data_IF_200987574813
#
_entry.id   IF_200987574813
#
_cell.length_a   1.000
_cell.length_b   1.000
_cell.length_c   1.000
_cell.angle_alpha   90.00
_cell.angle_beta   90.00
_cell.angle_gamma   90.00
#
_symmetry.space_group_name_H-M   'P 1'
#
loop_
_entity.id
_entity.type
_entity.pdbx_description
1 polymer ?
#
# COMPACT_ATOMS: atom_id res chain seq x y z
N UNK A 1 -5.85 11.62 -21.75
CA UNK A 1 -5.07 10.85 -21.75
C UNK A 1 -4.73 10.09 -22.78
N UNK A 2 -3.77 9.70 -23.79
CA UNK A 2 -4.00 9.18 -25.04
C UNK A 2 -3.44 7.40 -24.31
N UNK A 3 -3.72 6.65 -24.94
CA UNK A 3 -3.55 4.69 -24.65
C UNK A 3 -2.19 4.77 -24.43
N UNK A 4 -1.37 4.86 -24.72
CA UNK A 4 0.14 4.43 -25.05
C UNK A 4 0.45 5.22 -23.48
N UNK A 5 -0.05 6.72 -23.50
CA UNK A 5 0.71 7.16 -22.18
C UNK A 5 0.42 6.48 -20.95
N UNK A 6 -1.39 6.44 -20.96
CA UNK A 6 -1.87 5.24 -20.03
C UNK A 6 -1.18 4.18 -19.58
N UNK A 7 -0.69 3.16 -21.08
CA UNK A 7 -0.20 2.01 -20.40
C UNK A 7 1.52 2.36 -20.10
N UNK A 8 2.36 3.53 -20.52
CA UNK A 8 3.39 3.73 -19.86
C UNK A 8 3.54 4.23 -18.37
N UNK A 9 2.35 5.10 -17.91
CA UNK A 9 2.31 5.00 -16.53
C UNK A 9 1.95 4.02 -15.73
N UNK A 10 1.08 3.13 -16.01
CA UNK A 10 0.86 1.68 -15.27
C UNK A 10 1.85 1.08 -15.28
N UNK A 11 2.88 1.10 -16.73
CA UNK A 11 4.44 0.23 -16.49
C UNK A 11 5.13 0.99 -15.27
N UNK A 12 5.29 2.42 -15.09
CA UNK A 12 6.19 2.80 -14.41
C UNK A 12 5.25 2.46 -12.88
N UNK A 13 4.24 3.06 -12.86
CA UNK A 13 3.57 2.21 -11.43
C UNK A 13 3.89 1.70 -10.71
N UNK A 14 3.93 0.11 -11.74
CA UNK A 14 4.23 -1.52 -11.30
C UNK A 14 5.31 -1.33 -10.87
N UNK A 15 6.64 -0.59 -11.73
CA UNK A 15 7.44 -1.09 -11.60
C UNK A 15 8.36 -0.10 -10.35
N UNK A 16 7.60 1.13 -9.88
CA UNK A 16 7.75 1.81 -8.78
C UNK A 16 7.65 0.93 -7.51
N UNK A 17 6.63 -0.05 -7.64
CA UNK A 17 5.71 -0.32 -6.42
C UNK A 17 6.96 -2.20 -6.24
N UNK A 18 7.54 -2.70 -7.68
CA UNK A 18 8.57 -3.70 -7.42
C UNK A 18 9.98 -3.24 -6.78
N UNK A 19 10.34 -2.37 -7.16
CA UNK A 19 11.43 -1.68 -6.55
C UNK A 19 11.45 -1.07 -5.38
N UNK A 20 10.06 -0.65 -4.47
CA UNK A 20 9.82 -0.06 -3.31
C UNK A 20 10.00 -1.36 -2.54
N UNK A 21 9.49 -2.86 -2.92
CA UNK A 21 9.32 -3.78 -2.27
C UNK A 21 10.95 -4.20 -2.35
N UNK A 22 11.90 -4.27 -3.56
CA UNK A 22 13.08 -5.47 -3.59
C UNK A 22 14.17 -4.02 -2.96
N UNK A 23 13.61 -2.80 -2.38
CA UNK A 23 14.90 -2.36 -1.70
C UNK A 23 14.46 -2.06 -0.73
N UNK A 24 13.51 -2.72 -0.13
CA UNK A 24 13.09 -2.82 1.24
C UNK A 24 12.91 -4.02 2.24
N UNK A 25 12.96 -4.96 1.72
CA UNK A 25 12.34 -6.17 2.26
C UNK A 25 13.02 -7.69 1.14
N UNK A 26 13.63 -8.14 2.07
CA UNK A 26 14.17 -9.79 1.73
C UNK A 26 13.38 -10.43 1.10
N UNK A 27 13.62 -11.22 0.27
CA UNK A 27 12.44 -12.06 -0.44
C UNK A 27 12.76 -12.27 -1.93
N UNK A 28 11.68 -12.81 -2.59
CA UNK A 28 11.35 -13.21 -4.36
C UNK A 28 10.01 -12.24 -4.36
N UNK A 29 10.52 -11.04 -5.33
CA UNK A 29 9.41 -10.27 -5.45
C UNK A 29 8.38 -11.23 -7.15
N UNK A 30 6.95 -11.05 -7.39
CA UNK A 30 6.38 -12.08 -8.45
C UNK A 30 5.73 -10.52 -8.90
N UNK A 31 5.73 -10.01 -9.91
CA UNK A 31 4.73 -9.32 -10.97
C UNK A 31 3.96 -9.79 -12.14
N UNK A 32 3.00 -9.56 -11.53
CA UNK A 32 1.60 -10.15 -12.54
C UNK A 32 0.90 -9.50 -12.86
N UNK A 33 1.07 -9.07 -14.58
CA UNK A 33 -0.03 -8.16 -15.11
C UNK A 33 -1.01 -8.66 -15.42
N UNK A 34 -2.53 -7.83 -15.28
CA UNK A 34 -3.47 -8.32 -15.70
C UNK A 34 -3.51 -7.33 -17.48
N UNK A 35 -4.24 -8.01 -18.30
CA UNK A 35 -4.82 -7.23 -19.48
C UNK A 35 -5.56 -5.57 -19.29
N UNK A 36 -4.91 -4.37 -19.84
CA UNK A 36 -5.46 -3.33 -19.64
C UNK A 36 -6.82 -3.22 -21.13
N UNK A 37 -7.82 -2.87 -19.95
CA UNK A 37 -8.75 -2.53 -20.95
C UNK A 37 -9.09 -1.03 -21.54
N UNK A 38 -8.68 -1.26 -22.71
CA UNK A 38 -8.36 0.07 -23.28
C UNK A 38 -9.41 0.96 -23.32
N UNK A 39 -10.53 0.42 -23.61
CA UNK A 39 -11.56 1.53 -23.79
C UNK A 39 -11.85 1.87 -22.84
N UNK A 40 -12.36 1.39 -21.28
CA UNK A 40 -12.24 1.98 -20.18
C UNK A 40 -11.03 2.26 -19.34
N UNK A 41 -10.26 2.73 -19.92
CA UNK A 41 -8.64 3.08 -19.16
C UNK A 41 -8.58 2.57 -17.83
N UNK A 42 -8.34 1.17 -17.76
CA UNK A 42 -8.47 0.56 -16.48
C UNK A 42 -7.53 -0.53 -17.09
N UNK A 43 -6.54 -0.67 -15.25
CA UNK A 43 -5.24 -1.96 -15.74
C UNK A 43 -5.55 -2.56 -14.00
N UNK A 44 -4.80 -3.80 -13.96
CA UNK A 44 -5.05 -4.21 -12.89
C UNK A 44 -3.80 -4.71 -12.86
N UNK A 45 -2.70 -5.10 -11.60
CA UNK A 45 -1.53 -5.70 -11.69
C UNK A 45 -1.51 -6.17 -9.96
N UNK A 46 -0.90 -6.84 -9.79
CA UNK A 46 -0.53 -7.76 -8.74
C UNK A 46 0.93 -8.03 -8.22
N UNK A 47 1.48 -7.37 -7.36
CA UNK A 47 2.57 -7.44 -6.77
C UNK A 47 2.81 -8.54 -5.68
N UNK A 48 3.62 -9.38 -5.58
CA UNK A 48 3.24 -10.71 -4.37
C UNK A 48 4.95 -10.49 -4.08
N UNK A 49 5.02 -10.80 -2.64
CA UNK A 49 6.59 -11.10 -2.12
C UNK A 49 6.55 -12.49 -1.02
N UNK A 50 7.61 -13.30 -1.49
CA UNK A 50 7.51 -14.30 -0.07
C UNK A 50 9.11 -13.85 0.65
N UNK A 51 8.25 -13.57 1.64
CA UNK A 51 9.33 -12.61 3.22
C UNK A 51 10.02 -13.46 3.71
N UNK A 52 11.06 -13.44 4.10
CA UNK A 52 12.30 -13.89 4.42
C UNK A 52 12.14 -13.21 6.24
N UNK A 53 11.76 -13.97 7.35
CA UNK A 53 12.04 -13.93 8.71
C UNK A 53 12.98 -13.82 9.61
N UNK A 54 13.74 -12.92 9.70
CA UNK A 54 14.78 -12.82 10.49
C UNK A 54 15.65 -13.14 11.18
N UNK A 55 14.74 -13.44 12.35
CA UNK A 55 15.05 -14.33 13.54
C UNK A 55 15.21 -16.02 13.06
N UNK A 56 14.42 -16.86 12.16
CA UNK A 56 14.05 -18.20 11.85
C UNK A 56 14.61 -18.25 10.92
N UNK A 57 15.09 -17.73 9.69
CA UNK A 57 15.18 -17.82 8.15
C UNK A 57 13.88 -18.30 7.50
N UNK A 58 12.64 -17.97 8.66
CA UNK A 58 11.29 -18.75 7.86
C UNK A 58 10.80 -17.68 6.54
N UNK A 59 10.11 -18.33 5.79
CA UNK A 59 10.01 -18.05 4.29
C UNK A 59 8.25 -18.03 4.34
N UNK A 60 7.69 -17.81 5.73
CA UNK A 60 5.89 -18.35 5.43
C UNK A 60 5.25 -16.98 5.40
N UNK A 61 6.17 -15.82 5.77
CA UNK A 61 5.23 -14.93 5.75
C UNK A 61 4.98 -14.37 4.18
N UNK A 62 4.04 -14.09 4.19
CA UNK A 62 3.89 -13.33 2.13
C UNK A 62 2.81 -11.98 2.01
N UNK A 63 3.46 -11.03 1.35
CA UNK A 63 2.48 -10.33 0.90
C UNK A 63 2.33 -10.29 -0.33
N UNK A 64 0.98 -10.21 -0.62
CA UNK A 64 0.18 -9.84 -1.51
C UNK A 64 -0.40 -8.33 -1.70
N UNK A 65 -0.36 -7.28 -2.66
CA UNK A 65 -0.41 -6.14 -3.44
C UNK A 65 -1.25 -6.51 -4.84
N UNK A 66 -2.75 -5.73 -4.81
CA UNK A 66 -3.41 -5.62 -5.24
C UNK A 66 -3.62 -4.48 -5.90
N UNK A 67 -3.46 -3.66 -7.27
CA UNK A 67 -3.60 -2.34 -7.37
C UNK A 67 -4.80 -2.32 -8.58
N UNK A 68 -6.02 -1.58 -8.29
CA UNK A 68 -6.77 -1.26 -9.80
C UNK A 68 -6.46 0.13 -10.20
N UNK A 69 -6.22 0.66 -11.33
CA UNK A 69 -5.81 1.90 -11.77
C UNK A 69 -6.98 2.08 -12.66
N UNK A 70 -6.77 3.55 -12.90
CA UNK A 70 -7.74 4.28 -14.27
C UNK A 70 -7.41 5.37 -14.10
N UNK A 71 -8.02 6.31 -15.51
CA UNK A 71 -7.92 7.86 -15.16
C UNK A 71 -8.68 8.44 -13.97
N UNK A 72 -8.52 9.51 -13.51
CA UNK A 72 -8.85 10.49 -12.57
C UNK A 72 -10.37 11.16 -13.47
N UNK A 73 -10.64 12.07 -12.59
CA UNK A 73 -11.57 12.58 -12.94
C UNK A 73 -11.97 13.58 -14.17
N UNK A 74 -10.80 14.09 -14.49
CA UNK A 74 -10.46 14.79 -16.00
C UNK A 74 -9.88 13.86 -16.97
N UNK A 75 -9.42 12.89 -16.49
CA UNK A 75 -8.91 11.88 -17.82
C UNK A 75 -7.37 12.41 -18.43
N UNK A 76 -6.86 13.08 -17.09
CA UNK A 76 -5.89 13.55 -17.38
C UNK A 76 -4.14 12.89 -16.87
N UNK A 77 -4.64 12.27 -15.57
CA UNK A 77 -3.70 11.38 -14.43
C UNK A 77 -3.96 10.09 -14.80
N UNK A 78 -3.14 9.75 -14.03
CA UNK A 78 -2.89 7.91 -13.61
C UNK A 78 -3.59 7.93 -12.39
N UNK A 79 -4.35 7.17 -12.00
CA UNK A 79 -5.34 7.28 -10.13
C UNK A 79 -5.49 5.59 -9.88
N UNK A 80 -5.27 5.65 -8.23
CA UNK A 80 -5.54 4.45 -7.98
C UNK A 80 -7.10 4.27 -7.69
N UNK A 81 -7.98 3.36 -8.47
CA UNK A 81 -9.52 2.77 -8.14
C UNK A 81 -9.78 2.38 -6.89
N UNK A 82 -8.98 1.46 -6.53
CA UNK A 82 -8.87 0.75 -5.50
C UNK A 82 -7.33 -0.34 -5.38
N UNK A 83 -6.80 0.01 -3.89
CA UNK A 83 -5.40 -1.16 -3.72
C UNK A 83 -6.28 -2.22 -2.47
N UNK A 84 -5.65 -3.04 -2.45
CA UNK A 84 -5.59 -4.73 -1.25
C UNK A 84 -4.04 -4.96 -1.09
N UNK A 85 -3.79 -4.82 0.52
CA UNK A 85 -2.56 -5.04 0.85
C UNK A 85 -3.35 -6.11 1.65
N UNK A 86 -2.65 -7.68 1.57
CA UNK A 86 -3.03 -8.91 2.21
C UNK A 86 -1.54 -9.26 2.88
N UNK A 87 -1.71 -8.96 3.88
CA UNK A 87 -0.03 -10.49 4.75
C UNK A 87 -0.77 -11.25 5.08
N UNK A 88 0.02 -12.55 4.66
CA UNK A 88 -0.95 -14.17 4.61
C UNK A 88 0.62 -14.95 5.37
N UNK A 89 0.04 -15.67 5.60
CA UNK A 89 1.14 -17.02 6.20
C UNK A 89 0.50 -18.35 5.38
N UNK A 90 1.85 -18.87 4.70
CA UNK A 90 2.07 -19.48 3.63
C UNK A 90 2.11 -21.34 4.29
N UNK A 91 0.66 -21.40 4.31
CA UNK A 91 0.59 -23.09 5.39
C UNK A 91 0.28 -23.43 3.92
N UNK A 92 1.44 -24.41 3.98
CA UNK A 92 1.58 -25.68 2.87
C UNK A 92 1.42 -24.95 1.47
N UNK A 93 0.36 -25.51 0.14
CA UNK A 93 -0.03 -25.21 -0.77
C UNK A 93 -1.11 -24.05 -0.38
N UNK A 94 -1.31 -23.66 0.67
CA UNK A 94 -2.23 -22.12 0.68
C UNK A 94 -1.59 -21.27 1.95
N UNK A 95 -2.19 -20.10 0.95
CA UNK A 95 -2.00 -18.37 1.93
C UNK A 95 -3.10 -18.21 2.62
N UNK A 96 -3.14 -17.91 3.77
CA UNK A 96 -3.87 -17.91 5.20
C UNK A 96 -3.56 -16.46 5.60
N UNK A 97 -5.11 -15.44 5.11
CA UNK A 97 -4.45 -14.07 5.39
C UNK A 97 -4.72 -13.70 7.04
N UNK A 98 -4.15 -13.08 7.51
CA UNK A 98 -3.63 -12.51 8.66
C UNK A 98 -4.26 -10.91 9.04
N UNK A 99 -3.87 -10.23 8.05
CA UNK A 99 -5.02 -8.92 8.14
C UNK A 99 -4.83 -8.12 6.32
N UNK A 100 -5.89 -7.53 6.21
CA UNK A 100 -6.05 -7.33 4.41
C UNK A 100 -6.56 -5.90 5.12
N UNK A 101 -5.73 -4.83 4.32
CA UNK A 101 -5.90 -3.29 4.33
C UNK A 101 -6.57 -3.16 2.56
N UNK A 102 -7.81 -2.61 3.00
CA UNK A 102 -8.41 -2.34 1.30
C UNK A 102 -8.96 -0.62 1.41
N UNK A 103 -8.66 -0.46 0.14
CA UNK A 103 -8.70 0.72 -0.40
C UNK A 103 -9.69 0.51 -1.60
N UNK A 104 -11.40 0.97 -1.72
CA UNK A 104 -12.20 1.18 -2.92
C UNK A 104 -12.73 2.70 -3.06
N UNK A 105 -12.20 3.25 -3.80
CA UNK A 105 -12.96 4.46 -4.43
C UNK A 105 -14.15 4.71 -4.31
N UNK A 106 -14.97 3.60 -4.95
CA UNK A 106 -16.70 3.67 -5.16
C UNK A 106 -17.35 2.70 -3.74
N UNK A 107 -16.51 2.43 -3.15
CA UNK A 107 -17.65 1.77 -1.85
C UNK A 107 -18.66 2.66 -1.91
N UNK A 108 -19.75 1.94 -0.63
CA UNK A 108 -20.85 2.51 -1.04
C UNK A 108 -21.31 1.69 0.38
N UNK A 109 -21.52 0.68 0.89
CA UNK A 109 -21.58 -0.27 1.85
C UNK A 109 -20.82 -0.72 2.68
N UNK A 110 -19.22 0.06 2.66
CA UNK A 110 -18.46 0.09 3.81
C UNK A 110 -17.54 0.72 3.71
N UNK A 111 -16.85 1.42 4.61
CA UNK A 111 -15.68 2.42 4.31
C UNK A 111 -14.57 2.05 3.46
N UNK A 112 -14.84 3.41 2.86
CA UNK A 112 -13.71 3.16 1.44
C UNK A 112 -12.49 2.90 1.81
N UNK A 113 -12.13 3.20 2.56
CA UNK A 113 -10.49 2.68 3.41
C UNK A 113 -10.88 2.02 4.62
N UNK A 114 -10.53 0.77 4.79
CA UNK A 114 -10.85 -0.07 5.74
C UNK A 114 -9.79 -1.16 6.13
N UNK A 115 -9.59 -1.85 7.20
CA UNK A 115 -8.82 -3.09 7.31
C UNK A 115 -9.64 -4.32 8.06
N UNK A 116 -8.91 -5.20 7.86
CA UNK A 116 -9.98 -7.05 8.05
C UNK A 116 -8.90 -7.27 8.64
N UNK A 117 -9.47 -7.64 9.80
CA UNK A 117 -8.27 -8.46 10.80
C UNK A 117 -8.73 -10.04 11.21
N UNK A 118 -7.92 -11.13 11.19
CA UNK A 118 -8.55 -12.52 11.44
C UNK A 118 -7.71 -12.75 12.49
N UNK A 119 -8.85 -12.47 13.90
CA UNK A 119 -8.74 -12.33 15.47
C UNK A 119 -8.56 -13.62 16.11
N UNK A 120 -8.75 -15.02 15.80
CA UNK A 120 -8.52 -16.52 16.08
C UNK A 120 -7.58 -16.74 15.28
N UNK A 121 -6.70 -16.45 14.55
CA UNK A 121 -5.57 -16.59 13.36
C UNK A 121 -4.59 -17.59 14.33
N UNK A 122 -4.67 -18.87 14.43
CA UNK A 122 -3.55 -19.49 14.73
C UNK A 122 -2.33 -19.53 13.63
N UNK A 123 -2.44 -19.28 12.40
CA UNK A 123 -1.41 -18.52 11.47
C UNK A 123 -0.83 -17.17 12.08
N UNK A 124 -0.98 -16.65 12.53
CA UNK A 124 -0.42 -14.95 12.97
C UNK A 124 0.48 -15.58 14.01
N UNK A 125 -0.36 -16.00 14.95
CA UNK A 125 0.59 -16.69 16.47
C UNK A 125 1.83 -17.44 15.85
N UNK A 126 1.86 -18.49 14.84
CA UNK A 126 3.06 -19.21 14.05
C UNK A 126 3.46 -18.34 13.69
N UNK A 127 2.83 -17.15 13.17
CA UNK A 127 4.52 -16.65 12.88
C UNK A 127 5.21 -15.48 13.08
N UNK A 128 3.99 -14.77 14.36
CA UNK A 128 4.79 -13.97 15.69
C UNK A 128 6.05 -14.92 16.45
N UNK A 129 5.72 -16.43 16.51
CA UNK A 129 6.71 -17.24 16.97
C UNK A 129 8.07 -17.15 16.55
N UNK A 130 7.43 -17.53 15.32
CA UNK A 130 8.89 -17.58 14.43
C UNK A 130 9.89 -16.32 14.26
N UNK A 131 9.05 -15.08 14.32
CA UNK A 131 10.26 -13.31 14.48
C UNK A 131 10.63 -13.46 15.74
N UNK A 132 10.49 -14.51 16.68
CA UNK A 132 10.54 -14.50 17.89
C UNK A 132 10.05 -13.61 19.37
N UNK A 133 8.83 -13.54 18.73
CA UNK A 133 7.89 -12.76 19.31
C UNK A 133 6.80 -13.10 20.56
N UNK A 134 7.27 -13.97 20.96
CA UNK A 134 6.27 -15.31 21.74
C UNK A 134 5.32 -14.64 22.55
N UNK A 135 5.76 -13.38 23.30
CA UNK A 135 4.88 -12.64 23.96
C UNK A 135 3.60 -12.08 23.24
N UNK A 136 3.83 -11.70 22.11
CA UNK A 136 2.90 -10.98 21.27
C UNK A 136 2.19 -12.01 20.63
N UNK A 137 2.68 -13.24 20.28
CA UNK A 137 2.39 -14.63 19.57
C UNK A 137 0.53 -15.07 20.98
N UNK A 138 1.46 -14.94 22.42
CA UNK A 138 0.55 -14.92 23.40
C UNK A 138 -0.48 -13.82 23.19
N UNK A 139 -0.44 -12.37 23.10
CA UNK A 139 -1.20 -11.40 23.48
C UNK A 139 -1.37 -10.61 21.69
N UNK A 140 -1.86 -11.61 20.90
CA UNK A 140 -2.09 -10.98 19.40
C UNK A 140 -2.80 -9.49 20.05
N UNK A 141 -3.75 -9.17 20.54
CA UNK A 141 -4.15 -7.49 20.60
C UNK A 141 -3.13 -6.19 20.56
N UNK A 142 -1.94 -7.32 21.03
CA UNK A 142 -0.93 -6.06 21.43
C UNK A 142 0.21 -5.43 19.72
N UNK A 143 -0.77 -5.84 18.73
CA UNK A 143 0.31 -5.76 17.39
C UNK A 143 -0.58 -4.34 16.32
N UNK A 144 0.12 -3.39 16.66
CA UNK A 144 0.20 -2.09 16.12
C UNK A 144 -0.33 -2.16 14.78
N UNK A 145 -1.27 -2.15 14.33
CA UNK A 145 -2.19 -2.37 12.95
C UNK A 145 -1.71 -0.75 12.20
N UNK A 146 -1.42 -0.12 11.15
CA UNK A 146 -1.54 1.03 10.71
C UNK A 146 -2.71 1.09 10.21
N UNK A 147 -2.97 3.06 10.50
CA UNK A 147 -4.20 2.79 10.31
C UNK A 147 -3.98 4.45 9.03
N UNK A 148 -2.57 4.43 8.28
CA UNK A 148 -2.46 5.52 7.30
C UNK A 148 -1.80 6.47 8.43
N UNK A 149 -1.83 8.01 7.89
CA UNK A 149 -1.30 9.29 9.19
C UNK A 149 -2.79 9.94 9.32
N UNK A 150 -2.64 10.67 9.75
CA UNK A 150 -3.47 11.40 10.41
C UNK A 150 -4.77 12.08 9.46
N UNK A 151 -4.49 11.99 7.99
CA UNK A 151 -5.18 12.50 7.11
C UNK A 151 -5.17 11.63 6.01
N UNK A 152 -4.55 10.62 5.64
CA UNK A 152 -4.64 9.90 4.40
C UNK A 152 -4.65 8.42 5.33
N UNK A 153 -5.47 7.24 4.39
CA UNK A 153 -5.16 6.29 3.72
C UNK A 153 -4.02 5.52 4.05
N UNK A 154 -3.97 4.39 4.47
CA UNK A 154 -2.50 3.11 4.66
C UNK A 154 -1.93 2.96 3.67
N UNK A 155 -0.71 3.38 3.32
CA UNK A 155 -0.03 3.49 1.94
C UNK A 155 0.66 1.77 1.96
N UNK A 156 1.69 1.83 1.30
CA UNK A 156 2.34 0.56 1.35
C UNK A 156 3.65 0.27 2.10
N UNK A 157 3.78 1.90 1.89
CA UNK A 157 4.75 1.81 3.17
C UNK A 157 4.84 1.68 4.59
N UNK A 158 3.42 1.63 4.94
CA UNK A 158 3.07 1.51 6.36
C UNK A 158 2.86 0.08 6.68
N UNK A 159 2.98 -0.77 5.76
CA UNK A 159 2.65 -2.43 5.95
C UNK A 159 3.99 -2.71 5.66
N UNK A 160 4.81 -2.14 4.91
CA UNK A 160 6.58 -2.72 4.73
C UNK A 160 6.90 -2.90 5.92
N UNK A 161 6.72 -0.96 6.61
CA UNK A 161 6.80 -0.80 8.25
C UNK A 161 6.47 -1.64 9.08
N UNK A 162 5.27 -2.36 9.05
CA UNK A 162 4.42 -3.29 9.81
C UNK A 162 4.91 -4.77 9.78
N UNK A 163 5.63 -5.28 8.60
CA UNK A 163 6.16 -6.40 8.31
C UNK A 163 7.44 -6.43 8.98
N UNK A 164 8.24 -5.52 9.28
CA UNK A 164 9.55 -5.35 9.65
C UNK A 164 9.35 -5.09 11.36
N UNK A 165 8.42 -4.15 11.90
CA UNK A 165 8.66 -4.06 12.95
C UNK A 165 7.94 -4.65 14.28
N UNK A 166 6.84 -5.64 13.31
CA UNK A 166 5.22 -6.32 13.78
C UNK A 166 5.92 -7.38 13.61
N UNK A 167 6.20 -7.92 12.16
CA UNK A 167 6.38 -9.67 11.54
C UNK A 167 7.51 -10.43 11.58
N UNK A 168 8.89 -9.14 11.64
CA UNK A 168 9.88 -9.61 11.60
C UNK A 168 10.29 -10.01 10.80
N UNK A 169 10.22 -9.57 9.37
CA UNK A 169 10.47 -9.71 7.70
C UNK A 169 11.77 -9.04 7.82
N UNK A 170 12.47 -9.27 7.67
CA UNK A 170 13.85 -9.25 7.27
C UNK A 170 14.36 -8.26 6.27
N UNK A 171 14.60 -6.69 6.94
CA UNK A 171 14.81 -5.34 6.27
C UNK A 171 16.38 -5.52 4.89
N UNK A 172 16.25 -4.63 3.98
CA UNK A 172 17.18 -4.06 3.34
C UNK A 172 17.91 -3.04 3.94
N UNK A 173 19.33 -2.86 3.73
CA UNK A 173 19.65 -1.36 4.03
C UNK A 173 19.29 -0.51 3.73
N UNK A 174 18.80 0.46 4.71
CA UNK A 174 18.17 2.40 4.19
C UNK A 174 16.75 1.89 4.10
N UNK A 175 15.95 0.97 4.48
CA UNK A 175 14.70 0.74 4.27
C UNK A 175 13.68 1.96 4.89
N UNK A 176 14.23 2.37 5.91
CA UNK A 176 13.80 3.20 6.25
C UNK A 176 13.90 4.54 5.63
N UNK A 177 14.71 5.09 4.94
CA UNK A 177 15.07 6.15 4.28
C UNK A 177 13.82 5.78 3.36
N UNK A 178 14.06 4.41 2.66
CA UNK A 178 12.67 4.62 1.25
C UNK A 178 11.78 4.17 1.45
N UNK A 179 10.98 3.98 3.13
CA UNK A 179 9.84 3.92 3.64
C UNK A 179 9.35 5.42 3.62
N UNK A 180 10.40 6.37 4.16
CA UNK A 180 9.52 7.50 4.36
C UNK A 180 9.70 8.19 2.91
N UNK A 181 10.58 8.27 2.35
CA UNK A 181 10.02 8.77 0.91
C UNK A 181 9.12 8.62 0.39
N UNK A 182 8.60 7.05 0.44
CA UNK A 182 7.57 6.70 -0.65
C UNK A 182 6.78 7.30 0.42
N UNK A 183 6.78 7.33 1.36
CA UNK A 183 5.04 7.98 2.33
C UNK A 183 5.23 9.32 1.75
N UNK A 184 6.10 10.04 1.74
CA UNK A 184 5.94 11.83 1.32
C UNK A 184 5.85 11.64 0.02
N UNK A 185 6.09 10.64 -1.11
CA UNK A 185 5.49 11.15 -2.36
C UNK A 185 4.15 10.81 -2.42
N UNK A 186 3.49 9.53 -1.38
CA UNK A 186 2.27 9.45 -1.80
C UNK A 186 1.22 10.42 -1.25
N UNK A 187 2.11 10.95 0.37
CA UNK A 187 1.30 12.00 0.73
C UNK A 187 0.96 13.57 0.33
N UNK A 188 2.38 13.65 -0.97
CA UNK A 188 2.25 15.01 -2.06
C UNK A 188 1.36 14.75 -3.01
N UNK A 189 0.93 13.52 -3.75
CA UNK A 189 -0.09 13.62 -4.45
C UNK A 189 -1.32 13.07 -4.05
N UNK A 190 -1.62 12.69 -2.67
CA UNK A 190 -3.46 12.79 -2.00
C UNK A 190 -3.22 14.43 -1.61
N UNK A 191 -2.43 15.15 -1.50
CA UNK A 191 -2.32 16.43 -0.71
C UNK A 191 -2.88 17.41 -1.91
N UNK A 192 -1.84 17.13 -3.16
CA UNK A 192 -2.42 17.61 -4.56
C UNK A 192 -3.74 17.36 -5.34
N UNK A 193 -4.19 16.15 -5.35
CA UNK A 193 -5.52 15.99 -5.54
C UNK A 193 -6.44 16.56 -4.35
N UNK A 194 -6.07 16.44 -3.18
CA UNK A 194 -6.96 17.43 -2.42
C UNK A 194 -7.64 18.93 -2.22
N UNK A 195 -6.53 19.55 -2.98
CA UNK A 195 -6.53 21.26 -3.24
C UNK A 195 -6.76 21.19 -4.82
N UNK A 196 -6.57 20.23 -5.99
CA UNK A 196 -7.59 20.60 -7.27
C UNK A 196 -8.82 20.55 -6.99
N UNK A 197 -9.12 19.54 -6.21
CA UNK A 197 -10.85 19.44 -6.10
C UNK A 197 -11.43 20.10 -5.19
N UNK A 198 -10.48 21.04 -4.44
CA UNK A 198 -11.09 22.29 -3.59
C UNK A 198 -10.10 23.66 -3.98
N UNK A 199 -10.09 24.23 -4.94
CA UNK A 199 -9.25 25.41 -4.93
C UNK A 199 -9.90 25.88 -4.67
N UNK A 200 -11.28 26.58 -4.43
CA UNK A 200 -12.14 28.07 -3.79
C UNK A 200 -10.89 27.86 -2.24
N UNK A 201 -11.06 26.61 -1.32
CA UNK A 201 -11.08 26.77 0.16
C UNK A 201 -9.28 26.79 -0.01
N UNK A 202 -8.60 26.31 -0.75
CA UNK A 202 -7.00 26.63 -1.14
C UNK A 202 -7.32 28.07 -1.19
N UNK A 203 -7.65 29.23 -2.21
CA UNK A 203 -7.59 30.48 -2.87
C UNK A 203 -7.65 31.22 -1.33
N UNK A 204 -8.59 31.02 -0.39
CA UNK A 204 -9.17 31.96 0.41
C UNK A 204 -7.95 31.42 1.34
N UNK A 205 -7.38 30.57 2.43
CA UNK A 205 -6.19 30.04 2.80
C UNK A 205 -5.25 30.91 2.20
N UNK A 206 -4.75 30.97 1.11
CA UNK A 206 -3.66 31.69 0.87
C UNK A 206 -3.87 33.46 1.16
N UNK A 207 -5.15 33.93 0.90
CA UNK A 207 -5.72 34.82 0.84
C UNK A 207 -5.31 35.73 2.24
N UNK A 208 -6.12 34.14 3.19
CA UNK A 208 -5.92 34.86 5.15
C UNK A 208 -4.33 34.84 5.63
N UNK A 209 -3.21 34.17 4.67
CA UNK A 209 -2.16 33.96 5.14
C UNK A 209 -1.29 35.42 4.33
N UNK A 210 -1.84 36.19 3.80
CA UNK A 210 -1.43 37.62 2.82
C UNK A 210 -0.97 37.42 1.72
N UNK A 211 -1.53 36.32 1.08
CA UNK A 211 -0.98 36.17 -0.16
C UNK A 211 -2.02 37.18 -1.11
N UNK A 212 -1.40 37.22 -2.31
CA UNK A 212 -2.13 38.22 -3.44
C UNK A 212 -2.26 37.19 -4.47
N UNK A 213 -3.73 35.86 -4.95
CA UNK A 213 -4.02 35.41 -5.58
C UNK A 213 -4.59 35.99 -7.03
N UNK A 214 -3.99 36.07 -7.93
CA UNK A 214 -4.14 36.72 -9.71
C UNK A 214 -4.63 35.60 -10.29
N UNK A 215 -6.06 35.42 -10.76
CA UNK A 215 -6.41 34.46 -12.05
C UNK A 215 -5.60 34.95 -13.56
N UNK A 216 -4.73 34.44 -14.16
CA UNK A 216 -4.19 34.34 -15.31
C UNK A 216 -5.15 34.97 -16.01
#
# INVERSE_FOLDING_TARGET
>A
MEQHTFNDLVEAFASEIEELLDSTLAGETHLERLPTNAEKRRATFNASKVLHINHSGSKRLHLRCVFRLCTDSTGEYLAVEGSTFKVEFKALSRFVPIVRFEYDRSAWNKPASHFQFHADSVALGLLLARAGKYDTAAQQQDIHFPMGGHRFRVCLEDVIELLIREFGAEPLAGWEERVQSGRDTFYKAQTETVIMRNLPTAVDLLRQQGFEIRKP
#
